data_IF_814486978481
#
_entry.id   IF_814486978481
#
_cell.length_a   1.000
_cell.length_b   1.000
_cell.length_c   1.000
_cell.angle_alpha   90.00
_cell.angle_beta   90.00
_cell.angle_gamma   90.00
#
_symmetry.space_group_name_H-M   'P 1'
#
loop_
_entity.id
_entity.type
_entity.pdbx_description
1 polymer ?
#
# COMPACT_ATOMS: atom_id res chain seq x y z
N UNK A 1 37.45 9.82 15.27
CA UNK A 1 36.88 8.66 15.49
C UNK A 1 35.23 8.40 15.98
N UNK A 2 34.83 9.27 16.14
CA UNK A 2 33.17 9.83 16.86
C UNK A 2 32.32 10.09 15.64
N UNK A 3 32.79 10.61 14.47
CA UNK A 3 31.98 11.17 13.30
C UNK A 3 31.52 9.76 12.46
N UNK A 4 32.37 8.75 12.52
CA UNK A 4 32.49 7.85 11.86
C UNK A 4 31.34 7.00 12.45
N UNK A 5 31.41 6.52 13.94
CA UNK A 5 30.32 6.11 14.68
C UNK A 5 28.93 6.55 14.59
N UNK A 6 29.14 7.69 14.27
CA UNK A 6 27.32 8.69 14.26
C UNK A 6 26.86 8.41 13.16
N UNK A 7 27.81 8.53 11.76
CA UNK A 7 27.21 8.26 10.45
C UNK A 7 26.94 6.95 10.41
N UNK A 8 27.85 5.72 11.03
CA UNK A 8 27.38 4.37 10.88
C UNK A 8 26.26 3.90 11.14
N UNK A 9 25.97 4.64 12.74
CA UNK A 9 24.43 4.41 13.43
C UNK A 9 23.44 4.87 12.33
N UNK A 10 23.44 6.10 12.04
CA UNK A 10 22.39 6.72 11.10
C UNK A 10 21.90 5.92 9.50
N UNK A 11 23.66 5.00 9.42
CA UNK A 11 23.35 4.26 8.25
C UNK A 11 22.36 2.98 8.75
N UNK A 12 22.31 2.46 9.80
CA UNK A 12 21.87 1.23 10.23
C UNK A 12 20.74 1.79 10.96
N UNK A 13 20.12 2.69 10.84
CA UNK A 13 18.81 3.57 11.05
C UNK A 13 18.24 3.29 9.74
N UNK A 14 18.62 4.00 8.91
CA UNK A 14 18.02 3.86 8.03
C UNK A 14 17.75 2.99 6.96
N UNK A 15 18.92 1.76 7.34
CA UNK A 15 18.55 0.10 6.90
C UNK A 15 17.02 -0.32 7.47
N UNK A 16 16.67 -0.21 9.12
CA UNK A 16 15.60 -0.59 9.49
C UNK A 16 14.45 0.14 9.00
N UNK A 17 14.97 1.20 8.30
CA UNK A 17 13.74 1.91 8.02
C UNK A 17 12.98 0.77 6.94
N UNK A 18 11.59 1.07 6.70
CA UNK A 18 11.25 0.67 5.47
C UNK A 18 10.98 1.66 4.46
N UNK A 19 11.34 1.00 2.91
CA UNK A 19 11.81 1.45 2.03
C UNK A 19 11.79 1.09 0.36
N UNK A 20 11.07 1.47 -0.65
CA UNK A 20 11.56 0.68 -1.75
C UNK A 20 12.72 0.11 -2.14
N UNK A 21 13.60 0.32 -1.71
CA UNK A 21 15.32 0.35 -1.59
C UNK A 21 15.19 -1.15 -0.52
N UNK A 22 14.77 -0.91 0.74
CA UNK A 22 14.79 -1.60 1.62
C UNK A 22 14.09 -3.14 1.54
N UNK A 23 13.36 -3.18 0.53
CA UNK A 23 12.47 -3.96 -0.02
C UNK A 23 12.69 -4.72 -1.84
N UNK A 24 13.82 -3.77 -2.01
CA UNK A 24 14.78 -4.61 -3.19
C UNK A 24 15.05 -6.06 -3.17
N UNK A 25 14.43 -6.59 -4.34
CA UNK A 25 15.31 -8.29 -4.86
C UNK A 25 14.61 -9.12 -3.57
N UNK A 26 13.98 -8.55 -2.40
CA UNK A 26 13.07 -10.05 -1.29
C UNK A 26 11.16 -9.75 -1.95
N UNK A 27 11.33 -10.81 -2.38
CA UNK A 27 9.76 -11.35 -2.61
C UNK A 27 9.08 -11.65 -1.28
N UNK A 28 9.70 -11.77 -0.43
CA UNK A 28 9.09 -12.54 0.32
C UNK A 28 8.79 -11.22 1.53
N UNK A 29 9.27 -10.33 1.58
CA UNK A 29 9.70 -9.00 2.14
C UNK A 29 8.34 -8.13 1.48
N UNK A 30 8.45 -8.02 0.45
CA UNK A 30 7.53 -7.27 -0.79
C UNK A 30 6.43 -8.12 -0.60
N UNK A 31 6.15 -9.37 -0.92
CA UNK A 31 4.95 -9.84 -0.33
C UNK A 31 4.16 -9.37 0.83
N UNK A 32 4.71 -9.82 2.25
CA UNK A 32 4.40 -9.21 3.07
C UNK A 32 4.07 -7.86 3.74
N UNK A 33 4.58 -6.85 2.71
CA UNK A 33 4.11 -5.10 3.19
C UNK A 33 3.02 -4.88 1.75
N UNK A 34 3.15 -5.73 0.40
CA UNK A 34 2.55 -4.64 -0.48
C UNK A 34 1.46 -6.07 -0.95
N UNK A 35 1.32 -7.05 -0.35
CA UNK A 35 0.06 -8.23 -0.88
C UNK A 35 0.44 -8.53 -2.20
N UNK A 36 1.43 -8.35 -2.95
CA UNK A 36 1.68 -8.67 -4.08
C UNK A 36 3.04 -9.93 -4.49
N UNK A 37 2.78 -10.86 -5.56
CA UNK A 37 3.19 -11.69 -5.56
C UNK A 37 4.84 -11.77 -5.47
N UNK A 38 5.77 -10.49 -5.88
CA UNK A 38 7.09 -10.49 -6.13
C UNK A 38 7.48 -9.02 -6.30
N UNK A 39 8.88 -8.53 -6.31
CA UNK A 39 9.43 -7.21 -6.25
C UNK A 39 9.22 -6.88 -7.53
N UNK A 40 8.72 -7.32 -8.49
CA UNK A 40 9.17 -7.46 -10.10
C UNK A 40 7.80 -6.65 -10.28
N UNK A 41 6.84 -7.33 -9.69
CA UNK A 41 5.06 -7.11 -10.19
C UNK A 41 5.14 -5.69 -9.34
N UNK A 42 5.22 -5.36 -7.92
CA UNK A 42 5.27 -4.34 -7.53
C UNK A 42 6.15 -2.66 -8.32
N UNK A 43 7.37 -3.25 -8.77
CA UNK A 43 8.08 -1.83 -9.47
C UNK A 43 7.26 -1.64 -10.76
N UNK A 44 6.48 -2.95 -11.28
CA UNK A 44 5.85 -2.20 -12.92
C UNK A 44 4.65 -1.40 -12.10
N UNK A 45 4.12 -1.60 -10.99
CA UNK A 45 2.54 -1.40 -10.22
C UNK A 45 3.39 0.72 -10.06
N UNK A 46 4.71 0.07 -9.37
CA UNK A 46 5.10 1.89 -9.20
C UNK A 46 5.94 2.64 -10.62
N UNK A 47 6.26 1.98 -11.31
CA UNK A 47 6.24 2.88 -12.73
C UNK A 47 4.80 3.21 -13.31
N UNK A 48 4.11 2.72 -13.52
CA UNK A 48 2.66 2.93 -13.58
C UNK A 48 1.81 4.01 -12.89
N UNK A 49 2.25 4.39 -11.55
CA UNK A 49 1.52 4.97 -10.59
C UNK A 49 2.24 6.39 -10.31
N UNK A 50 3.60 5.96 -9.85
CA UNK A 50 4.17 7.13 -9.66
C UNK A 50 4.37 8.50 -10.02
N UNK A 51 4.00 8.45 -11.57
CA UNK A 51 3.97 9.70 -12.41
C UNK A 51 2.85 10.54 -12.21
N UNK A 52 1.69 9.86 -11.70
CA UNK A 52 0.42 10.83 -11.22
C UNK A 52 0.63 11.04 -9.93
N UNK A 53 2.04 10.99 -8.79
CA UNK A 53 1.73 11.48 -7.20
C UNK A 53 2.82 12.89 -7.49
N UNK A 54 1.99 13.64 -7.42
CA UNK A 54 2.80 15.18 -7.22
C UNK A 54 3.94 15.61 -5.98
N UNK A 55 5.01 15.38 -6.22
CA UNK A 55 6.41 15.55 -5.43
C UNK A 55 6.21 16.70 -5.27
N UNK A 56 6.19 17.60 -4.26
CA UNK A 56 6.29 18.63 -3.57
C UNK A 56 7.60 18.85 -2.83
N UNK A 57 8.42 20.05 -3.32
CA UNK A 57 9.83 20.14 -2.35
C UNK A 57 9.94 19.91 -1.05
N UNK A 58 8.43 20.13 -0.51
CA UNK A 58 8.31 19.73 1.45
C UNK A 58 7.94 18.40 1.55
N UNK A 59 7.65 17.55 0.69
CA UNK A 59 7.11 16.00 0.70
C UNK A 59 8.49 15.28 1.45
N UNK A 60 8.52 15.22 3.06
CA UNK A 60 9.94 13.63 3.42
C UNK A 60 9.54 12.78 2.31
N UNK A 61 8.62 11.85 2.09
CA UNK A 61 8.74 10.55 1.18
C UNK A 61 8.67 10.75 -0.01
N UNK A 62 9.47 10.30 -0.63
CA UNK A 62 9.40 10.03 -2.15
C UNK A 62 8.41 8.98 -2.62
N UNK A 63 7.42 9.92 -3.99
CA UNK A 63 6.50 8.74 -4.73
C UNK A 63 6.48 7.35 -4.52
N UNK A 64 7.37 6.97 -4.77
CA UNK A 64 7.79 5.63 -4.62
C UNK A 64 7.21 4.57 -3.29
N UNK A 65 7.76 5.42 -2.54
CA UNK A 65 7.82 5.11 -0.96
C UNK A 65 6.39 5.58 -0.36
N UNK A 66 5.68 6.46 -0.88
CA UNK A 66 4.35 6.84 -1.02
C UNK A 66 3.50 6.10 -1.20
N UNK A 67 3.37 4.90 -2.64
CA UNK A 67 2.66 3.80 -2.91
C UNK A 67 3.20 2.34 -2.38
N UNK A 68 4.50 2.58 -1.87
CA UNK A 68 5.01 1.67 -0.75
C UNK A 68 4.21 1.51 0.80
N UNK A 69 3.77 2.99 1.41
CA UNK A 69 3.24 3.12 2.23
C UNK A 69 1.63 2.50 2.25
N UNK A 70 1.57 3.14 0.82
CA UNK A 70 0.00 2.87 0.91
C UNK A 70 -0.49 1.38 0.60
N UNK A 71 0.70 -0.01 -0.02
CA UNK A 71 -0.25 -0.76 0.28
C UNK A 71 0.03 -1.70 0.96
N UNK A 72 1.41 -1.23 2.04
CA UNK A 72 1.50 -1.53 3.50
C UNK A 72 0.04 -1.45 4.38
N UNK A 73 -0.47 0.03 3.94
CA UNK A 73 -1.73 0.07 5.11
C UNK A 73 -2.52 -0.63 4.45
N UNK A 74 -2.93 -0.58 3.75
CA UNK A 74 -4.02 -2.12 2.97
C UNK A 74 -3.98 -3.47 2.92
N UNK A 75 -2.54 -3.43 2.64
CA UNK A 75 -2.60 -5.36 2.89
C UNK A 75 -1.82 -5.52 4.51
N UNK A 76 -1.54 -4.80 5.52
CA UNK A 76 -1.38 -5.04 7.06
C UNK A 76 -2.82 -4.43 7.63
N UNK A 77 -3.17 -3.31 7.05
CA UNK A 77 -4.44 -2.59 7.95
C UNK A 77 -3.48 -2.03 9.27
N UNK A 78 -2.04 -1.96 9.07
CA UNK A 78 -1.19 -1.09 9.91
C UNK A 78 -1.57 0.34 10.58
N UNK A 79 -1.59 0.81 11.60
CA UNK A 79 -1.80 1.93 12.11
C UNK A 79 -1.77 3.67 11.48
N UNK A 80 -1.77 4.58 11.50
CA UNK A 80 -0.81 5.53 10.46
C UNK A 80 0.54 5.66 11.56
N UNK A 81 0.68 5.83 12.66
CA UNK A 81 1.41 5.45 13.72
C UNK A 81 2.25 4.72 13.44
N UNK A 82 2.20 3.25 13.17
CA UNK A 82 2.92 2.54 13.10
C UNK A 82 4.10 2.22 11.82
N UNK A 83 3.14 3.01 10.65
CA UNK A 83 3.19 3.70 9.81
C UNK A 83 4.22 4.77 9.69
N UNK A 84 3.94 5.83 10.29
CA UNK A 84 4.78 6.75 10.42
C UNK A 84 6.23 6.29 11.49
N UNK A 85 6.45 5.22 12.18
CA UNK A 85 7.81 4.72 12.61
C UNK A 85 8.16 3.71 11.69
N UNK A 86 7.40 2.77 10.76
CA UNK A 86 8.29 2.31 9.98
C UNK A 86 8.84 2.98 8.60
N UNK A 87 8.60 4.09 8.31
CA UNK A 87 8.69 4.97 7.42
C UNK A 87 9.80 6.00 8.00
N UNK A 88 9.99 6.07 9.57
CA UNK A 88 10.47 6.84 10.06
C UNK A 88 10.35 8.22 9.47
N UNK A 89 8.84 8.60 9.38
CA UNK A 89 8.55 9.72 9.45
C UNK A 89 7.81 10.24 10.47
N UNK A 90 7.51 11.09 10.64
CA UNK A 90 6.15 12.08 11.56
C UNK A 90 4.50 11.21 11.55
N UNK A 91 3.95 11.01 12.56
CA UNK A 91 2.72 10.52 11.72
C UNK A 91 1.96 11.47 11.14
N UNK A 92 1.94 12.56 11.73
CA UNK A 92 1.39 13.66 10.78
C UNK A 92 1.00 14.00 9.50
N UNK A 93 1.77 13.67 8.39
CA UNK A 93 1.94 13.65 7.10
C UNK A 93 1.45 12.52 6.54
N UNK A 94 1.25 11.30 7.22
CA UNK A 94 1.49 9.97 6.84
C UNK A 94 -0.40 9.51 6.35
N UNK A 95 -0.87 10.07 7.38
CA UNK A 95 -2.47 9.98 6.67
C UNK A 95 -2.69 10.82 5.33
N UNK A 96 -2.34 11.96 4.97
CA UNK A 96 -2.44 12.76 4.00
C UNK A 96 -1.85 12.09 2.91
N UNK A 97 -0.37 11.09 2.99
CA UNK A 97 0.07 10.58 1.77
C UNK A 97 -0.94 9.10 1.74
N UNK A 98 -1.43 8.64 2.45
CA UNK A 98 -2.19 7.56 2.41
C UNK A 98 -3.76 7.61 1.34
N UNK A 99 -4.02 8.93 2.17
CA UNK A 99 -5.32 9.60 1.15
C UNK A 99 -4.85 10.16 -0.43
N UNK A 100 -4.03 10.78 -0.70
CA UNK A 100 -3.69 11.02 -2.15
C UNK A 100 -3.26 10.04 -2.39
N UNK A 101 -2.83 8.94 -2.31
CA UNK A 101 -2.29 8.08 -3.22
C UNK A 101 -2.85 6.99 -3.30
N UNK A 102 -4.08 6.32 -2.33
CA UNK A 102 -4.73 5.95 -2.51
C UNK A 102 -5.81 6.46 -3.94
N UNK A 103 -6.28 7.94 -3.52
CA UNK A 103 -7.11 8.33 -4.43
C UNK A 103 -6.69 8.05 -6.14
N UNK A 104 -5.29 8.69 -5.93
CA UNK A 104 -4.54 8.11 -7.34
C UNK A 104 -4.43 6.40 -7.80
N UNK A 105 -4.24 5.91 -6.91
CA UNK A 105 -4.12 4.32 -7.10
C UNK A 105 -5.90 3.84 -7.89
N UNK A 106 -6.76 4.22 -6.92
CA UNK A 106 -7.88 4.10 -7.30
C UNK A 106 -8.40 4.68 -8.47
N UNK A 107 -8.24 5.62 -9.18
CA UNK A 107 -8.00 6.57 -10.39
C UNK A 107 -7.72 5.58 -11.40
N UNK A 108 -6.12 5.13 -11.54
CA UNK A 108 -5.68 4.47 -12.51
C UNK A 108 -5.60 2.67 -11.81
N UNK A 109 -6.48 2.58 -11.57
CA UNK A 109 -6.23 0.81 -11.18
C UNK A 109 -7.99 0.60 -11.19
N UNK A 110 -8.82 1.95 -11.68
CA UNK A 110 -10.20 1.48 -11.60
C UNK A 110 -10.66 0.26 -13.54
N UNK A 111 -9.34 0.84 -14.18
CA UNK A 111 -8.97 0.42 -15.57
C UNK A 111 -9.30 -1.34 -15.39
N UNK A 112 -8.34 -1.81 -14.61
CA UNK A 112 -7.77 -2.92 -14.44
C UNK A 112 -9.13 -3.84 -13.36
N UNK A 113 -9.43 -3.41 -13.07
CA UNK A 113 -10.99 -3.92 -12.09
C UNK A 113 -12.11 -3.99 -12.79
N UNK A 114 -12.11 -5.12 -13.61
CA UNK A 114 -13.67 -5.34 -14.14
C UNK A 114 -14.50 -5.80 -13.18
N UNK A 115 -15.36 -4.34 -12.85
CA UNK A 115 -16.45 -4.65 -12.12
C UNK A 115 -18.11 -5.07 -12.95
N UNK A 116 -18.33 -5.80 -12.74
CA UNK A 116 -19.24 -6.71 -13.65
C UNK A 116 -21.07 -5.35 -13.37
N UNK A 117 -21.89 -5.51 -13.80
CA UNK A 117 -22.99 -4.76 -13.63
C UNK A 117 -23.90 -5.32 -12.40
N UNK A 118 -24.20 -4.36 -11.42
CA UNK A 118 -24.90 -4.71 -10.64
C UNK A 118 -26.03 -6.07 -10.53
N UNK A 119 -26.94 -5.36 -11.93
CA UNK A 119 -27.30 -7.25 -12.07
C UNK A 119 -27.34 -8.36 -11.78
N UNK A 120 -26.13 -8.57 -12.06
CA UNK A 120 -24.85 -9.68 -12.63
C UNK A 120 -24.23 -10.00 -11.46
N UNK A 121 -23.97 -8.94 -10.80
CA UNK A 121 -23.35 -9.27 -9.51
C UNK A 121 -24.22 -9.86 -8.23
N UNK A 122 -26.05 -9.58 -8.48
CA UNK A 122 -27.00 -9.28 -7.40
C UNK A 122 -27.31 -10.95 -7.63
N UNK A 123 -27.12 -11.46 -9.12
CA UNK A 123 -27.46 -12.69 -9.43
C UNK A 123 -26.54 -13.71 -9.10
N UNK A 124 -25.37 -13.40 -9.30
CA UNK A 124 -23.86 -14.22 -8.78
C UNK A 124 -24.18 -14.66 -7.07
N UNK A 125 -24.26 -13.79 -6.12
CA UNK A 125 -24.43 -13.40 -5.21
C UNK A 125 -24.92 -14.84 -4.38
N UNK A 126 -24.32 -15.02 -3.45
CA UNK A 126 -24.40 -16.55 -2.55
C UNK A 126 -25.57 -15.99 -1.56
N UNK A 127 -26.29 -17.30 -1.11
CA UNK A 127 -28.36 -16.43 -0.56
C UNK A 127 -27.60 -16.57 0.96
N UNK A 128 -26.33 -16.91 1.07
CA UNK A 128 -26.13 -16.75 2.54
C UNK A 128 -25.70 -15.28 3.23
N UNK A 129 -25.31 -14.86 1.69
CA UNK A 129 -24.87 -13.24 1.66
C UNK A 129 -26.27 -12.23 1.73
N UNK A 130 -27.03 -12.65 0.47
CA UNK A 130 -28.43 -12.11 0.49
C UNK A 130 -29.04 -12.48 1.99
N UNK A 131 -29.14 -12.87 2.70
CA UNK A 131 -29.61 -13.30 3.99
C UNK A 131 -29.00 -12.36 4.89
N UNK A 132 -27.77 -12.48 5.04
CA UNK A 132 -27.37 -11.43 5.95
C UNK A 132 -27.65 -9.78 5.73
N UNK A 133 -27.07 -9.70 4.68
CA UNK A 133 -27.16 -8.05 3.96
C UNK A 133 -28.47 -7.89 3.28
N UNK A 134 -29.73 -8.42 3.81
CA UNK A 134 -30.65 -8.13 3.00
C UNK A 134 -30.90 -8.03 2.01
N UNK A 135 -30.18 -8.06 1.14
CA UNK A 135 -30.21 -8.13 -0.65
C UNK A 135 -29.87 -6.49 -1.06
N UNK A 136 -29.58 -5.82 -0.24
CA UNK A 136 -28.72 -4.44 -0.58
C UNK A 136 -27.30 -3.94 -0.78
N UNK A 137 -26.77 -4.93 -0.21
CA UNK A 137 -25.22 -5.24 -0.72
C UNK A 137 -24.61 -5.81 -2.29
N UNK A 138 -24.16 -5.24 -3.30
CA UNK A 138 -23.64 -5.82 -4.44
C UNK A 138 -22.47 -6.41 -4.75
N UNK A 139 -21.41 -6.60 -3.85
CA UNK A 139 -20.61 -7.28 -3.27
C UNK A 139 -19.53 -7.12 -2.29
N UNK A 140 -19.34 -7.83 -2.33
CA UNK A 140 -18.01 -7.90 -0.69
C UNK A 140 -16.74 -8.05 -1.35
N UNK A 141 -15.94 -6.91 -1.49
CA UNK A 141 -14.48 -6.52 -1.62
C UNK A 141 -13.52 -7.33 -0.20
N UNK A 142 -13.26 -8.25 -0.32
CA UNK A 142 -12.13 -8.58 0.95
C UNK A 142 -11.08 -8.55 0.59
N UNK A 143 -10.14 -8.13 1.57
CA UNK A 143 -8.77 -7.82 1.62
C UNK A 143 -8.33 -8.32 2.71
N UNK A 144 -8.82 -9.62 2.86
CA UNK A 144 -8.23 -10.52 3.90
C UNK A 144 -6.92 -11.59 3.28
N UNK A 145 -6.13 -11.28 4.27
CA UNK A 145 -4.97 -11.89 3.66
C UNK A 145 -5.83 -13.91 3.55
N UNK A 146 -5.70 -14.52 2.53
CA UNK A 146 -5.82 -15.88 2.00
C UNK A 146 -4.94 -16.53 3.36
N UNK A 147 -4.95 -16.84 4.43
CA UNK A 147 -4.32 -17.78 5.32
C UNK A 147 -5.11 -19.15 4.81
N UNK A 148 -4.19 -19.60 3.94
CA UNK A 148 -4.33 -21.12 3.69
C UNK A 148 -3.64 -22.18 4.92
#
# INVERSE_FOLDING_TARGET
>A
MSLTLTQDFKYQLKKLALSCESIENDDAKTKNYTGLANYNVFKIALKYITPFIKYHQNTVLSPSDQVLLTLAKLSLNLDYKDLGYRFSISPYPVSTYFKNTLYIMCLRLKKFVFWPDRDILKKTMQNSLKESFHGNTTGIIDFGRMLV
#
